data_IF_692809118387
#
_entry.id   IF_692809118387
#
_cell.length_a   1.000
_cell.length_b   1.000
_cell.length_c   1.000
_cell.angle_alpha   90.00
_cell.angle_beta   90.00
_cell.angle_gamma   90.00
#
_symmetry.space_group_name_H-M   'P 1'
#
loop_
_entity.id
_entity.type
_entity.pdbx_description
1 polymer ?
#
# COMPACT_ATOMS: atom_id res chain seq x y z
N UNK A 1 -22.04 16.67 23.80
CA UNK A 1 -22.22 15.33 23.66
C UNK A 1 -20.85 14.37 23.70
N UNK A 2 -21.28 13.96 23.70
CA UNK A 2 -19.55 12.65 23.84
C UNK A 2 -20.31 11.84 22.98
N UNK A 3 -19.07 11.85 21.51
CA UNK A 3 -19.63 11.01 20.41
C UNK A 3 -18.24 10.17 20.36
N UNK A 4 -18.69 8.74 20.61
CA UNK A 4 -17.64 7.79 20.48
C UNK A 4 -17.91 6.77 19.06
N UNK A 5 -16.69 6.98 18.26
CA UNK A 5 -16.05 6.40 17.12
C UNK A 5 -15.37 5.07 17.91
N UNK A 6 -15.68 3.74 16.71
CA UNK A 6 -15.11 2.73 17.03
C UNK A 6 -15.72 1.52 15.89
N UNK A 7 -14.75 0.43 15.49
CA UNK A 7 -15.29 -0.52 14.58
C UNK A 7 -16.50 -1.21 15.29
N UNK A 8 -17.14 -1.24 13.71
CA UNK A 8 -18.15 -2.35 14.19
C UNK A 8 -18.07 -3.86 14.58
N UNK A 9 -19.21 -4.46 15.18
CA UNK A 9 -18.96 -5.68 15.82
C UNK A 9 -20.55 -6.56 14.90
N UNK A 10 -20.33 -7.62 15.06
CA UNK A 10 -21.37 -8.05 14.67
C UNK A 10 -22.92 -8.10 15.67
N UNK A 11 -22.79 -7.30 16.78
CA UNK A 11 -23.70 -7.16 17.64
C UNK A 11 -24.21 -5.57 17.04
N UNK A 12 -23.43 -5.21 16.66
CA UNK A 12 -24.21 -3.80 16.06
C UNK A 12 -25.04 -3.81 14.73
N UNK A 13 -25.38 -4.80 14.18
CA UNK A 13 -25.92 -4.76 12.92
C UNK A 13 -27.74 -4.82 12.89
N UNK A 14 -28.01 -4.66 14.14
CA UNK A 14 -29.41 -4.01 14.69
C UNK A 14 -29.12 -2.07 14.88
N UNK A 15 -28.76 -2.30 15.40
CA UNK A 15 -28.72 -0.37 15.43
C UNK A 15 -28.01 0.33 13.87
N UNK A 16 -27.03 -0.49 13.29
CA UNK A 16 -26.62 -0.25 11.42
C UNK A 16 -27.56 -0.08 11.07
N UNK A 17 -28.38 -0.96 11.39
CA UNK A 17 -29.62 -1.08 9.86
C UNK A 17 -30.87 -0.22 10.71
N UNK A 18 -30.85 0.56 11.72
CA UNK A 18 -32.14 1.45 12.14
C UNK A 18 -31.36 2.74 11.90
N UNK A 19 -30.12 3.39 11.91
CA UNK A 19 -29.32 4.09 11.03
C UNK A 19 -29.72 4.39 9.41
N UNK A 20 -29.15 3.00 9.03
CA UNK A 20 -29.34 2.95 7.49
C UNK A 20 -30.73 3.16 6.96
N UNK A 21 -31.75 2.03 7.60
CA UNK A 21 -33.30 2.46 7.14
C UNK A 21 -33.90 3.70 7.19
N UNK A 22 -33.52 3.72 8.19
CA UNK A 22 -34.22 5.51 8.67
C UNK A 22 -33.66 6.51 7.25
N UNK A 23 -32.69 6.42 6.68
CA UNK A 23 -31.55 7.26 5.39
C UNK A 23 -32.62 6.78 3.97
N UNK A 24 -32.83 5.31 4.18
CA UNK A 24 -32.98 4.52 2.98
C UNK A 24 -34.35 5.03 2.92
N UNK A 25 -35.08 5.27 3.41
CA UNK A 25 -36.89 6.07 3.82
C UNK A 25 -37.09 7.46 3.38
N UNK A 26 -36.25 7.67 3.39
CA UNK A 26 -35.74 9.59 3.00
C UNK A 26 -35.96 9.16 1.34
N UNK A 27 -35.46 8.15 0.54
CA UNK A 27 -35.50 7.89 -1.08
C UNK A 27 -34.52 9.06 -1.42
N UNK A 28 -33.62 10.09 -0.53
CA UNK A 28 -32.97 11.16 -1.07
C UNK A 28 -31.37 10.64 -0.89
N UNK A 29 -30.89 10.25 0.13
CA UNK A 29 -29.69 10.77 0.42
C UNK A 29 -28.87 8.94 0.16
N UNK A 30 -29.94 8.27 -0.03
CA UNK A 30 -29.16 6.67 -0.23
C UNK A 30 -29.50 5.89 -1.72
N UNK A 31 -28.40 5.10 -2.55
CA UNK A 31 -29.04 4.60 -3.79
C UNK A 31 -29.40 3.43 -3.82
N UNK A 32 -29.64 2.74 -2.41
CA UNK A 32 -30.66 1.62 -1.42
C UNK A 32 -32.07 2.12 -2.05
N UNK A 33 -32.61 0.74 -2.64
CA UNK A 33 -33.95 1.21 -3.29
C UNK A 33 -35.05 0.37 -2.13
N UNK A 34 -34.12 -0.74 -1.18
CA UNK A 34 -35.47 -1.57 -0.19
C UNK A 34 -34.45 -1.55 1.25
N UNK A 35 -35.58 -1.73 2.07
CA UNK A 35 -35.02 -1.75 3.61
C UNK A 35 -34.50 -3.24 3.59
N UNK A 36 -33.21 -3.41 4.45
CA UNK A 36 -32.58 -4.40 4.22
C UNK A 36 -32.59 -5.02 5.98
N UNK A 37 -32.84 -6.24 6.12
CA UNK A 37 -32.86 -7.51 7.48
C UNK A 37 -31.76 -7.89 7.75
N UNK A 38 -31.40 -7.52 9.20
CA UNK A 38 -30.74 -8.10 10.40
C UNK A 38 -29.36 -8.94 10.09
N UNK A 39 -30.38 -9.93 9.06
CA UNK A 39 -29.33 -11.15 9.06
C UNK A 39 -28.48 -10.64 7.90
N UNK A 40 -29.02 -9.95 6.62
CA UNK A 40 -28.07 -9.61 5.59
C UNK A 40 -27.03 -8.58 6.45
N UNK A 41 -27.10 -8.16 7.22
CA UNK A 41 -26.30 -6.91 7.87
C UNK A 41 -25.37 -7.70 8.50
N UNK A 42 -25.33 -8.60 9.02
CA UNK A 42 -24.96 -9.29 10.06
C UNK A 42 -23.98 -10.32 8.84
N UNK A 43 -24.32 -10.48 7.99
CA UNK A 43 -23.70 -10.98 7.08
C UNK A 43 -22.57 -10.54 6.17
N UNK A 44 -23.22 -9.10 5.96
CA UNK A 44 -22.07 -8.26 5.69
C UNK A 44 -20.91 -7.94 6.09
N UNK A 45 -21.61 -7.34 7.62
CA UNK A 45 -20.26 -7.17 8.80
C UNK A 45 -19.24 -8.28 9.29
N UNK A 46 -19.87 -9.83 8.51
CA UNK A 46 -18.70 -10.50 8.28
C UNK A 46 -17.88 -11.47 7.33
N UNK A 47 -18.21 -10.81 6.38
CA UNK A 47 -17.44 -10.44 4.79
C UNK A 47 -16.50 -10.00 4.60
N UNK A 48 -16.60 -8.89 5.72
CA UNK A 48 -15.30 -7.59 5.70
C UNK A 48 -13.99 -8.32 6.03
N UNK A 49 -13.44 -8.33 4.51
CA UNK A 49 -11.60 -8.17 4.87
C UNK A 49 -10.91 -7.30 5.24
N UNK A 50 -9.85 -7.91 5.30
CA UNK A 50 -8.58 -7.10 6.04
C UNK A 50 -8.73 -5.79 5.95
N UNK A 51 -8.83 -5.38 4.22
CA UNK A 51 -8.96 -4.22 3.77
C UNK A 51 -10.28 -3.32 4.20
N UNK A 52 -11.05 -4.02 4.75
CA UNK A 52 -12.40 -3.11 4.71
C UNK A 52 -12.53 -2.94 5.92
N UNK A 53 -13.19 -1.33 6.38
CA UNK A 53 -13.24 -0.85 7.16
C UNK A 53 -14.68 -0.55 7.68
N UNK A 54 -15.09 -0.69 8.54
CA UNK A 54 -16.48 -0.44 9.37
C UNK A 54 -16.56 0.09 10.58
N UNK A 55 -17.03 1.28 10.69
CA UNK A 55 -16.75 2.57 11.67
C UNK A 55 -17.97 3.02 12.35
N UNK A 56 -18.77 2.69 13.20
CA UNK A 56 -19.64 3.50 13.96
C UNK A 56 -19.57 4.32 15.19
N UNK A 57 -20.25 5.70 14.91
CA UNK A 57 -20.89 6.86 15.69
C UNK A 57 -21.42 6.34 16.97
N UNK A 58 -21.40 6.25 18.42
CA UNK A 58 -22.20 6.15 19.22
C UNK A 58 -22.65 7.02 20.34
N UNK A 59 -23.50 7.63 20.96
CA UNK A 59 -24.05 8.59 21.53
C UNK A 59 -24.64 7.83 22.53
N UNK A 60 -24.61 7.90 23.79
CA UNK A 60 -25.25 7.28 25.61
C UNK A 60 -25.70 5.75 25.07
N UNK A 61 -24.89 5.29 24.34
CA UNK A 61 -24.99 3.73 23.69
C UNK A 61 -26.06 3.17 22.34
N UNK A 62 -26.39 4.42 22.23
CA UNK A 62 -27.14 4.46 20.78
C UNK A 62 -26.36 4.94 19.49
N UNK A 63 -26.40 3.71 18.43
CA UNK A 63 -25.42 4.03 17.29
C UNK A 63 -26.40 5.22 16.40
N UNK A 64 -25.83 5.85 15.83
CA UNK A 64 -26.67 7.38 15.46
C UNK A 64 -25.65 7.80 14.05
N UNK A 65 -24.89 6.82 13.60
CA UNK A 65 -23.68 6.73 12.17
C UNK A 65 -22.94 6.21 11.97
N UNK A 66 -22.28 6.20 10.68
CA UNK A 66 -22.06 4.82 10.34
C UNK A 66 -20.99 5.32 9.18
N UNK A 67 -19.48 4.81 9.08
CA UNK A 67 -19.31 4.84 7.83
C UNK A 67 -18.38 3.83 7.56
N UNK A 68 -18.67 2.79 6.11
CA UNK A 68 -17.79 2.30 5.26
C UNK A 68 -16.73 2.53 4.27
N UNK A 69 -15.69 1.93 4.84
CA UNK A 69 -14.35 2.01 3.50
C UNK A 69 -14.00 0.86 2.94
N UNK A 70 -13.55 0.54 1.42
CA UNK A 70 -13.71 -0.81 1.22
C UNK A 70 -12.86 -1.08 0.08
N UNK A 71 -12.30 -1.85 -0.60
CA UNK A 71 -11.25 -1.92 -1.50
C UNK A 71 -12.70 -1.50 -2.70
N UNK A 72 -12.07 -0.82 -3.62
CA UNK A 72 -12.81 0.05 -4.99
C UNK A 72 -12.99 -1.09 -5.91
N UNK A 73 -12.56 -1.88 -6.44
CA UNK A 73 -12.80 -3.03 -6.87
C UNK A 73 -11.92 -4.29 -6.18
N UNK A 74 -12.20 -5.84 -6.65
CA UNK A 74 -11.82 -7.05 -5.98
C UNK A 74 -11.18 -7.27 -6.77
N UNK A 75 -11.50 -7.83 -7.80
CA UNK A 75 -11.01 -8.48 -9.06
C UNK A 75 -9.65 -8.10 -9.42
N UNK A 76 -8.97 -6.85 -9.04
CA UNK A 76 -7.88 -6.76 -9.77
C UNK A 76 -6.58 -5.73 -8.81
N UNK A 77 -5.37 -6.48 -8.30
CA UNK A 77 -4.59 -5.37 -7.63
C UNK A 77 -4.09 -4.11 -8.51
N UNK A 78 -4.10 -3.69 -9.74
CA UNK A 78 -3.97 -2.19 -10.13
C UNK A 78 -4.47 -1.20 -9.47
N UNK A 79 -6.00 -1.69 -8.59
CA UNK A 79 -6.73 -0.41 -8.09
C UNK A 79 -6.47 -1.02 -6.52
N UNK A 80 -5.25 -1.32 -6.35
CA UNK A 80 -5.78 -1.86 -4.40
C UNK A 80 -5.55 -0.54 -3.73
N UNK A 81 -4.39 0.29 -4.22
CA UNK A 81 -4.10 1.84 -3.69
C UNK A 81 -5.69 2.95 -3.52
N UNK A 82 -6.92 2.18 -4.30
CA UNK A 82 -8.65 3.02 -4.02
C UNK A 82 -9.37 2.78 -3.38
N UNK A 83 -9.83 3.40 -2.68
CA UNK A 83 -10.85 3.27 -1.48
C UNK A 83 -12.16 3.72 -1.98
N UNK A 84 -13.74 2.92 -1.76
CA UNK A 84 -14.79 3.50 -1.88
C UNK A 84 -14.90 3.73 -0.48
N UNK A 85 -15.94 4.73 -0.51
CA UNK A 85 -16.28 5.01 1.07
C UNK A 85 -18.00 5.20 0.63
N UNK A 86 -18.93 5.07 1.89
CA UNK A 86 -20.42 5.09 2.17
C UNK A 86 -20.68 5.64 3.53
N UNK A 87 -21.06 6.99 4.17
CA UNK A 87 -21.41 7.60 5.07
C UNK A 87 -23.09 7.95 5.46
N UNK A 88 -23.28 7.31 6.58
CA UNK A 88 -24.71 7.28 7.21
C UNK A 88 -24.79 7.86 8.61
N UNK A 89 -26.02 9.29 8.56
CA UNK A 89 -26.24 9.85 9.73
C UNK A 89 -27.28 9.40 9.93
N UNK A 90 -28.22 8.87 11.07
CA UNK A 90 -29.64 9.24 11.21
C UNK A 90 -29.64 10.76 11.17
N UNK A 91 -31.10 11.19 10.74
CA UNK A 91 -31.17 12.51 10.29
C UNK A 91 -31.85 13.49 11.78
N UNK A 92 -31.58 13.14 12.67
CA UNK A 92 -32.09 13.73 14.16
C UNK A 92 -31.04 13.99 14.75
N UNK A 93 -29.65 13.58 14.14
CA UNK A 93 -27.90 14.20 14.51
C UNK A 93 -27.36 14.11 13.10
N UNK A 94 -27.84 14.59 12.25
CA UNK A 94 -26.75 15.45 11.24
C UNK A 94 -26.48 16.84 11.88
N UNK A 95 -25.60 17.49 11.10
CA UNK A 95 -24.71 18.37 11.65
C UNK A 95 -24.40 18.84 12.60
N UNK A 96 -24.05 17.53 13.80
CA UNK A 96 -23.33 17.87 14.59
C UNK A 96 -21.92 16.81 14.38
N UNK A 97 -21.03 17.28 13.53
CA UNK A 97 -19.59 16.87 13.34
C UNK A 97 -19.62 15.24 13.47
N UNK A 98 -20.62 14.54 13.44
CA UNK A 98 -20.05 12.85 13.29
C UNK A 98 -19.52 12.42 12.37
N UNK A 99 -20.22 13.23 11.22
CA UNK A 99 -19.70 12.28 9.36
C UNK A 99 -18.20 12.82 9.73
N UNK A 100 -18.00 13.92 10.44
CA UNK A 100 -16.45 14.25 10.19
C UNK A 100 -15.62 13.10 10.82
N UNK A 101 -16.08 12.89 12.33
CA UNK A 101 -15.48 11.91 12.86
C UNK A 101 -15.12 10.76 12.91
N UNK A 102 -16.50 10.16 11.93
CA UNK A 102 -15.99 8.84 11.41
C UNK A 102 -14.93 8.96 9.79
N UNK A 103 -15.20 10.32 9.52
CA UNK A 103 -14.19 10.38 8.34
C UNK A 103 -13.10 10.39 8.95
N UNK A 104 -12.49 10.97 9.72
CA UNK A 104 -11.40 10.75 10.51
C UNK A 104 -11.12 9.62 10.88
N UNK A 105 -11.73 8.92 11.56
CA UNK A 105 -11.27 7.51 11.72
C UNK A 105 -10.91 6.33 10.23
N UNK A 106 -11.68 6.74 9.12
CA UNK A 106 -11.90 5.97 8.20
C UNK A 106 -10.54 6.14 7.31
N UNK A 107 -10.38 7.36 7.56
CA UNK A 107 -9.33 8.44 6.52
C UNK A 107 -7.67 7.38 7.52
N UNK A 108 -7.99 7.59 8.75
CA UNK A 108 -6.92 6.81 9.13
C UNK A 108 -6.51 5.03 9.05
N UNK A 109 -7.74 4.81 8.94
CA UNK A 109 -8.00 3.02 8.63
C UNK A 109 -6.98 3.05 7.02
N UNK A 110 -7.65 3.77 6.76
CA UNK A 110 -7.62 3.79 4.63
C UNK A 110 -5.67 3.86 4.46
N UNK A 111 -5.30 4.75 5.41
CA UNK A 111 -3.72 5.12 4.85
C UNK A 111 -2.84 3.88 6.00
N UNK A 112 -3.46 3.05 7.00
CA UNK A 112 -2.51 2.29 7.88
C UNK A 112 -2.96 0.70 6.58
N UNK A 113 -4.13 1.13 5.67
CA UNK A 113 -4.28 -0.29 4.53
C UNK A 113 -3.92 -0.11 3.52
N UNK A 114 -2.75 1.08 3.12
CA UNK A 114 -2.29 1.38 2.26
C UNK A 114 -3.03 2.04 1.39
N UNK A 115 -3.98 2.75 1.60
CA UNK A 115 -5.09 3.19 0.36
C UNK A 115 -4.36 4.71 0.12
N UNK A 116 -3.78 5.32 -0.89
CA UNK A 116 -3.59 6.18 -1.78
C UNK A 116 -4.95 7.56 -2.16
N UNK A 117 -6.20 6.58 -2.00
CA UNK A 117 -7.27 7.84 -3.15
C UNK A 117 -8.69 6.93 -2.19
N UNK A 118 -9.43 7.61 -2.06
CA UNK A 118 -10.59 7.36 -1.80
C UNK A 118 -11.63 8.29 -2.71
N UNK A 119 -12.90 7.15 -2.99
CA UNK A 119 -13.89 7.59 -4.08
C UNK A 119 -14.98 7.66 -3.46
N UNK A 120 -16.39 8.38 -3.87
CA UNK A 120 -17.49 8.25 -3.24
C UNK A 120 -18.14 8.82 -4.93
N UNK A 121 -19.72 7.75 -4.94
CA UNK A 121 -20.57 8.46 -5.71
C UNK A 121 -21.41 9.32 -4.83
N UNK A 122 -22.23 10.38 -5.58
CA UNK A 122 -23.16 11.16 -4.48
C UNK A 122 -24.27 11.59 -5.62
N UNK A 123 -25.39 11.29 -5.31
CA UNK A 123 -26.69 11.73 -5.75
C UNK A 123 -26.52 13.19 -5.92
N UNK A 124 -27.04 13.49 -7.20
CA UNK A 124 -26.87 15.26 -7.74
C UNK A 124 -27.64 16.45 -6.67
N UNK A 125 -29.30 15.01 -6.75
CA UNK A 125 -30.04 15.85 -5.47
C UNK A 125 -29.94 16.13 -4.26
N UNK A 126 -28.40 15.02 -3.51
CA UNK A 126 -27.67 15.62 -2.12
C UNK A 126 -27.13 16.68 -2.19
N UNK A 127 -27.12 17.89 -2.31
CA UNK A 127 -25.84 19.14 -2.20
C UNK A 127 -25.49 19.49 -0.46
N UNK A 128 -26.42 18.57 0.18
CA UNK A 128 -25.53 18.87 1.52
C UNK A 128 -24.63 17.91 1.88
N UNK A 129 -24.22 16.42 1.00
CA UNK A 129 -22.98 15.60 1.32
C UNK A 129 -22.14 15.84 -0.09
N UNK A 130 -22.72 16.66 -1.10
CA UNK A 130 -21.38 17.37 -2.07
C UNK A 130 -21.19 18.27 -1.45
N UNK A 131 -21.11 19.18 -0.36
CA UNK A 131 -20.70 19.89 0.35
C UNK A 131 -19.89 19.48 1.55
N UNK A 132 -20.33 18.78 2.02
CA UNK A 132 -19.99 17.94 3.07
C UNK A 132 -18.53 17.20 2.73
N UNK A 133 -18.72 16.47 1.40
CA UNK A 133 -17.31 15.48 0.71
C UNK A 133 -16.27 16.47 0.41
N UNK A 134 -16.17 17.91 -0.14
CA UNK A 134 -15.53 18.83 -0.23
C UNK A 134 -15.09 19.47 0.71
N UNK A 135 -15.68 20.09 1.24
CA UNK A 135 -15.24 20.27 3.29
C UNK A 135 -13.94 19.16 3.56
N UNK A 136 -14.04 17.91 3.41
CA UNK A 136 -13.78 16.97 3.40
C UNK A 136 -12.05 16.66 2.87
N UNK A 137 -12.45 17.42 1.21
CA UNK A 137 -11.01 17.42 0.49
C UNK A 137 -11.84 16.95 -0.85
N UNK A 138 -12.73 16.46 -0.92
CA UNK A 138 -13.21 15.48 -2.32
C UNK A 138 -13.19 16.62 -3.26
N UNK A 139 -12.83 16.00 -4.57
CA UNK A 139 -12.86 17.03 -5.58
C UNK A 139 -13.64 16.15 -6.50
N UNK A 140 -15.15 16.83 -6.60
CA UNK A 140 -15.95 16.73 -8.16
C UNK A 140 -15.16 16.39 -9.38
N UNK A 141 -15.08 15.09 -10.14
CA UNK A 141 -14.70 14.64 -11.69
C UNK A 141 -15.06 14.48 -12.65
N UNK A 142 -16.91 14.27 -12.41
CA UNK A 142 -17.86 14.44 -13.60
C UNK A 142 -18.95 13.80 -12.66
N UNK A 143 -20.21 13.68 -13.88
CA UNK A 143 -21.81 13.28 -13.28
C UNK A 143 -22.09 12.18 -14.27
N UNK A 144 -22.64 10.92 -13.43
CA UNK A 144 -22.99 9.42 -14.30
C UNK A 144 -24.68 10.23 -14.09
N UNK A 145 -24.83 10.29 -15.23
CA UNK A 145 -26.39 10.13 -15.63
C UNK A 145 -27.11 9.36 -15.59
N UNK A 146 -28.54 9.29 -14.98
CA UNK A 146 -29.23 8.36 -14.79
C UNK A 146 -28.66 6.90 -14.01
N UNK A 147 -27.96 7.24 -13.05
CA UNK A 147 -27.16 6.66 -12.32
C UNK A 147 -27.82 5.50 -11.38
N UNK A 148 -28.90 6.35 -10.92
CA UNK A 148 -29.70 5.63 -10.00
C UNK A 148 -31.12 5.84 -10.01
N UNK A 149 -31.59 4.65 -9.91
CA UNK A 149 -33.39 4.69 -10.45
C UNK A 149 -34.15 3.69 -9.24
N UNK A 150 -34.92 4.90 -8.55
CA UNK A 150 -35.90 4.62 -7.32
C UNK A 150 -37.16 4.90 -7.69
N UNK A 151 -38.28 4.03 -7.11
CA UNK A 151 -39.41 4.21 -7.23
C UNK A 151 -39.45 4.96 -9.24
N UNK A 152 -38.92 4.42 -9.71
CA UNK A 152 -39.30 4.70 -11.24
C UNK A 152 -38.38 5.92 -12.33
N UNK A 153 -38.54 6.75 -10.74
CA UNK A 153 -37.62 8.25 -10.99
C UNK A 153 -35.71 8.13 -11.20
N UNK A 154 -35.67 8.73 -12.32
CA UNK A 154 -34.12 8.48 -12.31
C UNK A 154 -33.36 9.43 -11.70
N UNK A 155 -31.97 9.67 -10.98
CA UNK A 155 -30.95 10.81 -10.71
C UNK A 155 -29.70 9.77 -11.10
N UNK A 156 -29.21 11.51 -11.20
CA UNK A 156 -27.49 11.35 -11.75
C UNK A 156 -27.06 11.37 -10.48
N UNK A 157 -25.50 10.66 -10.51
CA UNK A 157 -24.40 10.64 -9.37
C UNK A 157 -23.23 11.65 -9.70
N UNK A 158 -22.78 12.81 -8.67
CA UNK A 158 -21.24 12.94 -8.79
C UNK A 158 -20.72 12.26 -8.81
N UNK A 159 -19.42 12.04 -9.29
CA UNK A 159 -18.26 10.97 -8.93
C UNK A 159 -17.15 12.12 -8.41
N UNK A 160 -17.20 11.70 -7.04
CA UNK A 160 -16.02 12.49 -6.27
C UNK A 160 -14.61 11.78 -6.25
N UNK A 161 -13.38 12.24 -6.03
CA UNK A 161 -12.04 11.65 -5.30
C UNK A 161 -11.70 12.19 -4.54
N UNK A 162 -10.51 12.22 -3.51
CA UNK A 162 -9.77 12.54 -2.73
C UNK A 162 -8.54 11.44 -2.54
N UNK A 163 -7.77 12.36 -3.16
CA UNK A 163 -6.38 11.85 -2.63
C UNK A 163 -6.10 11.99 -0.76
N UNK A 164 -6.15 11.00 -0.28
CA UNK A 164 -5.33 10.43 1.06
C UNK A 164 -3.82 10.99 1.07
N UNK A 165 -3.50 12.03 1.84
CA UNK A 165 -2.09 11.87 2.18
C UNK A 165 -1.55 11.14 2.99
N UNK A 166 -0.86 10.49 2.10
CA UNK A 166 -0.07 9.67 3.26
C UNK A 166 0.78 10.21 4.25
N UNK A 167 -0.12 10.37 5.33
CA UNK A 167 0.82 11.21 6.24
C UNK A 167 2.21 10.49 6.54
N UNK A 168 3.39 10.48 6.23
CA UNK A 168 4.44 10.16 7.07
C UNK A 168 4.16 10.15 8.31
N UNK A 169 4.08 9.13 9.25
CA UNK A 169 3.97 9.50 10.29
C UNK A 169 5.13 10.49 10.94
N UNK A 170 4.78 11.91 11.08
CA UNK A 170 5.62 12.65 12.13
C UNK A 170 4.91 12.26 13.73
N UNK A 171 5.13 10.71 14.09
CA UNK A 171 5.27 10.58 15.48
C UNK A 171 6.00 11.72 16.02
N UNK A 172 5.42 12.45 16.82
CA UNK A 172 5.88 13.35 17.83
C UNK A 172 6.03 12.33 19.20
N UNK A 173 7.21 11.48 18.76
CA UNK A 173 7.69 10.87 20.59
C UNK A 173 8.72 11.90 20.92
N UNK A 174 8.57 12.53 21.43
CA UNK A 174 9.33 12.52 22.80
C UNK A 174 11.00 11.66 22.19
N UNK A 175 12.15 12.99 22.22
CA UNK A 175 13.30 13.17 22.50
C UNK A 175 13.97 12.16 22.55
N UNK A 176 13.76 10.55 21.85
CA UNK A 176 15.09 9.34 21.90
C UNK A 176 15.57 9.65 20.78
N UNK A 177 16.95 9.71 20.81
CA UNK A 177 17.58 9.65 19.22
C UNK A 177 17.04 8.74 18.34
N UNK A 178 16.57 8.66 17.37
CA UNK A 178 15.69 8.30 16.36
C UNK A 178 16.74 8.09 15.57
N UNK A 179 17.40 6.76 15.60
CA UNK A 179 17.93 6.13 14.26
C UNK A 179 17.34 6.76 12.97
N UNK A 180 17.28 7.61 11.83
CA UNK A 180 16.62 7.90 11.07
C UNK A 180 15.98 6.93 9.89
N UNK A 181 15.35 6.61 9.80
CA UNK A 181 15.04 4.98 9.03
C UNK A 181 15.12 5.23 7.46
N UNK A 182 15.60 3.65 6.87
CA UNK A 182 16.92 4.05 5.40
C UNK A 182 15.10 3.91 4.55
N UNK A 183 14.77 4.67 4.06
CA UNK A 183 13.69 4.24 3.18
C UNK A 183 13.90 3.47 1.28
N UNK A 184 13.70 2.45 2.08
CA UNK A 184 13.63 1.56 0.78
C UNK A 184 12.44 1.47 -0.81
N UNK A 185 12.81 1.59 -1.65
CA UNK A 185 11.42 2.01 -2.57
C UNK A 185 12.08 1.78 -4.12
N UNK A 186 11.23 1.63 -5.19
CA UNK A 186 11.05 1.48 -6.87
C UNK A 186 12.02 2.30 -7.18
N UNK A 187 13.17 2.04 -8.05
CA UNK A 187 14.28 3.09 -8.79
C UNK A 187 13.41 3.90 -9.59
N UNK A 188 13.29 4.75 -9.57
CA UNK A 188 12.82 5.95 -10.72
C UNK A 188 13.56 6.84 -12.09
N UNK A 189 13.28 7.61 -12.96
CA UNK A 189 14.14 8.25 -13.58
C UNK A 189 14.87 9.52 -12.90
N UNK A 190 14.32 10.13 -11.92
CA UNK A 190 15.28 11.25 -11.21
C UNK A 190 16.40 10.53 -9.89
N UNK A 191 16.39 9.34 -10.04
CA UNK A 191 17.34 8.61 -8.98
C UNK A 191 18.28 7.91 -9.98
N UNK A 192 18.70 8.51 -11.24
CA UNK A 192 19.92 7.72 -12.07
C UNK A 192 21.25 8.56 -11.68
N UNK A 193 21.26 9.61 -11.39
CA UNK A 193 22.74 10.22 -10.79
C UNK A 193 23.08 9.63 -9.45
N UNK A 194 21.97 9.60 -8.81
CA UNK A 194 22.44 8.80 -6.85
C UNK A 194 23.09 7.27 -7.46
N UNK A 195 22.06 6.37 -8.10
CA UNK A 195 22.39 5.18 -8.96
C UNK A 195 23.65 5.29 -9.19
N UNK A 196 23.53 6.09 -10.16
CA UNK A 196 25.43 6.05 -10.55
C UNK A 196 26.56 6.37 -9.95
N UNK A 197 26.26 7.06 -8.83
CA UNK A 197 27.62 7.63 -7.78
C UNK A 197 27.44 6.27 -6.99
N UNK A 198 26.61 5.73 -6.65
CA UNK A 198 26.28 4.21 -5.95
C UNK A 198 27.25 3.37 -6.57
N UNK A 199 27.19 3.18 -7.84
CA UNK A 199 27.66 1.80 -8.91
C UNK A 199 29.14 2.30 -9.22
N UNK A 200 29.44 3.49 -9.04
CA UNK A 200 30.59 4.43 -9.38
C UNK A 200 31.87 3.87 -8.13
N UNK A 201 31.22 4.22 -7.23
CA UNK A 201 31.61 4.34 -5.54
C UNK A 201 32.39 2.77 -5.05
N UNK A 202 31.88 2.09 -5.85
CA UNK A 202 32.07 0.19 -5.58
C UNK A 202 33.01 -0.35 -6.86
N UNK A 203 32.41 0.53 -7.88
CA UNK A 203 33.26 -0.40 -9.40
C UNK A 203 34.52 0.80 -9.96
N UNK A 204 34.52 1.65 -9.57
CA UNK A 204 35.44 2.27 -9.52
C UNK A 204 35.37 3.46 -10.35
N UNK A 205 35.50 5.23 -10.27
CA UNK A 205 35.07 6.08 -10.82
C UNK A 205 34.89 6.03 -12.19
N UNK A 206 33.64 6.36 -12.93
CA UNK A 206 33.32 6.11 -14.20
C UNK A 206 33.29 5.21 -15.23
N UNK A 207 33.27 4.18 -14.34
CA UNK A 207 32.63 3.18 -14.89
C UNK A 207 31.45 2.80 -15.64
N UNK A 208 30.58 3.41 -14.78
CA UNK A 208 29.22 3.50 -15.61
C UNK A 208 28.67 5.36 -15.70
N UNK A 209 28.04 5.72 -16.85
CA UNK A 209 27.83 6.89 -17.01
C UNK A 209 26.31 6.87 -16.70
N UNK A 210 25.72 7.81 -16.86
CA UNK A 210 24.13 8.65 -16.28
C UNK A 210 23.00 7.77 -17.91
N UNK A 211 23.44 7.48 -18.35
CA UNK A 211 23.35 6.91 -20.16
C UNK A 211 23.42 5.27 -19.82
N UNK A 212 23.91 5.28 -19.42
CA UNK A 212 24.33 3.42 -19.11
C UNK A 212 23.19 2.70 -18.00
N UNK A 213 23.25 3.64 -16.84
CA UNK A 213 22.14 3.45 -15.52
C UNK A 213 20.79 3.48 -16.69
N UNK A 214 20.53 4.57 -16.94
CA UNK A 214 19.31 4.81 -18.06
C UNK A 214 18.82 3.34 -18.60
N UNK A 215 20.18 2.62 -19.00
CA UNK A 215 19.41 1.57 -20.26
C UNK A 215 18.86 0.64 -18.80
N UNK A 216 19.98 0.44 -17.80
CA UNK A 216 19.80 -0.37 -16.75
C UNK A 216 18.73 -0.71 -16.58
N UNK A 217 18.05 0.20 -15.43
CA UNK A 217 16.91 0.70 -15.50
C UNK A 217 15.73 0.50 -16.10
N UNK A 218 15.87 0.46 -17.20
CA UNK A 218 14.51 0.07 -18.46
C UNK A 218 14.93 -1.78 -18.38
N UNK A 219 15.97 -2.45 -18.48
CA UNK A 219 15.59 -3.77 -18.65
C UNK A 219 15.47 -4.69 -17.63
N UNK A 220 15.39 -4.06 -16.44
CA UNK A 220 15.17 -5.04 -15.10
C UNK A 220 14.40 -3.80 -14.08
N UNK A 221 13.79 -4.15 -12.91
CA UNK A 221 13.42 -3.63 -11.87
C UNK A 221 14.52 -3.34 -10.81
N UNK A 222 15.43 -2.34 -10.71
CA UNK A 222 15.77 -2.02 -9.90
C UNK A 222 15.34 -1.21 -7.90
N UNK A 223 15.31 -1.47 -6.76
CA UNK A 223 15.24 -0.69 -5.86
C UNK A 223 16.11 -0.19 -5.47
N UNK A 224 15.93 1.01 -4.90
CA UNK A 224 16.98 2.04 -4.05
C UNK A 224 17.11 2.16 -2.52
N UNK A 225 17.17 2.20 -2.05
CA UNK A 225 17.79 2.33 -0.33
C UNK A 225 18.61 3.93 -0.58
N UNK A 226 17.78 4.33 0.25
CA UNK A 226 18.13 6.15 0.45
C UNK A 226 18.16 6.52 1.89
N UNK A 227 19.32 6.60 2.45
CA UNK A 227 19.68 6.94 4.05
C UNK A 227 20.23 8.40 3.96
N UNK A 228 20.33 8.99 4.60
CA UNK A 228 21.39 10.07 5.18
C UNK A 228 22.37 10.05 4.69
N UNK A 229 23.61 9.60 4.87
CA UNK A 229 24.71 9.29 4.56
C UNK A 229 25.21 8.19 3.49
N UNK A 230 24.50 7.42 3.10
CA UNK A 230 24.78 6.39 2.04
C UNK A 230 23.54 6.06 1.37
N UNK A 231 23.90 5.17 0.45
CA UNK A 231 22.66 4.51 -0.07
C UNK A 231 22.83 3.04 -1.03
N UNK A 232 21.91 2.77 -1.34
CA UNK A 232 22.12 1.00 -1.81
C UNK A 232 21.25 1.15 -2.59
N UNK A 233 21.49 0.11 -3.76
CA UNK A 233 21.20 -0.41 -4.99
C UNK A 233 20.83 -1.77 -5.16
N UNK A 234 19.82 -2.64 -5.43
CA UNK A 234 19.43 -4.22 -5.74
C UNK A 234 18.85 -4.34 -7.06
N UNK A 235 19.43 -4.88 -7.82
CA UNK A 235 18.95 -4.99 -9.16
C UNK A 235 18.49 -6.46 -9.12
N UNK A 236 17.06 -7.09 -9.33
CA UNK A 236 16.62 -8.51 -9.29
C UNK A 236 15.51 -8.96 -10.13
N UNK A 237 15.59 -9.97 -10.93
CA UNK A 237 14.11 -10.64 -11.35
C UNK A 237 14.10 -12.03 -11.06
N UNK A 238 12.91 -12.99 -10.72
CA UNK A 238 12.25 -13.44 -10.88
C UNK A 238 12.47 -14.52 -11.88
N UNK A 239 12.59 -15.85 -12.21
CA UNK A 239 12.59 -17.03 -13.27
C UNK A 239 12.52 -18.50 -12.50
N UNK A 240 11.27 -18.87 -13.15
CA UNK A 240 11.23 -20.02 -12.68
C UNK A 240 10.74 -20.89 -11.55
N UNK A 241 10.42 -19.65 -10.56
CA UNK A 241 9.96 -19.78 -8.89
C UNK A 241 11.74 -19.11 -8.32
N UNK A 242 13.23 -18.93 -8.98
CA UNK A 242 14.12 -18.29 -8.33
C UNK A 242 14.14 -16.90 -9.11
N UNK A 243 14.19 -16.65 -7.25
CA UNK A 243 14.82 -14.79 -6.93
C UNK A 243 16.18 -14.67 -7.41
N UNK A 244 16.65 -14.11 -8.35
CA UNK A 244 18.09 -13.80 -9.02
C UNK A 244 18.31 -12.21 -8.53
N UNK A 245 19.22 -12.34 -7.60
CA UNK A 245 19.69 -10.79 -7.30
C UNK A 245 21.19 -10.58 -8.02
N UNK A 246 21.39 -10.02 -8.99
CA UNK A 246 22.80 -10.21 -10.00
C UNK A 246 23.26 -8.68 -9.43
N UNK A 247 22.84 -7.95 -8.94
CA UNK A 247 23.19 -6.13 -8.69
C UNK A 247 22.69 -5.97 -7.15
N UNK A 248 23.58 -6.08 -6.43
CA UNK A 248 23.22 -5.61 -4.77
C UNK A 248 24.59 -4.67 -4.31
N UNK A 249 24.25 -3.11 -3.96
CA UNK A 249 25.64 -2.31 -3.88
C UNK A 249 24.57 -1.42 -2.52
N UNK A 250 25.77 -1.48 -1.86
CA UNK A 250 25.69 -0.23 -0.75
C UNK A 250 27.04 0.81 -0.79
N UNK A 251 26.92 1.86 -1.05
CA UNK A 251 28.21 2.99 -0.93
C UNK A 251 27.81 3.93 0.59
N UNK A 252 28.30 4.89 0.54
CA UNK A 252 29.57 4.39 1.34
C UNK A 252 30.00 2.40 1.77
N UNK A 253 31.08 1.82 1.39
CA UNK A 253 30.95 0.49 2.45
C UNK A 253 31.19 1.10 4.11
N UNK A 254 30.63 0.25 4.86
CA UNK A 254 30.42 0.02 6.06
C UNK A 254 28.64 0.29 6.50
N UNK A 255 27.95 0.49 5.73
CA UNK A 255 26.40 0.66 6.13
C UNK A 255 25.66 -0.47 5.57
N UNK A 256 26.43 -1.93 4.97
CA UNK A 256 25.56 -2.65 4.66
C UNK A 256 24.29 -3.51 5.87
N UNK A 257 24.59 -3.31 7.03
CA UNK A 257 23.29 -3.16 7.98
C UNK A 257 22.02 -2.42 8.05
N UNK A 258 23.08 -1.22 7.76
CA UNK A 258 21.79 -0.02 8.12
C UNK A 258 20.76 0.06 6.54
N UNK A 259 21.89 -0.03 5.30
CA UNK A 259 21.27 0.14 4.02
C UNK A 259 20.51 -1.15 3.22
N UNK A 260 21.88 -1.93 3.63
CA UNK A 260 21.64 -3.41 2.75
C UNK A 260 20.53 -4.11 3.48
N UNK A 261 19.91 -4.36 5.15
CA UNK A 261 19.14 -5.14 5.86
C UNK A 261 17.78 -4.62 5.14
N UNK A 262 17.33 -3.47 5.38
CA UNK A 262 16.03 -3.09 4.88
C UNK A 262 15.79 -3.29 2.78
N UNK A 263 16.92 -3.00 2.41
CA UNK A 263 17.22 -3.34 0.56
C UNK A 263 17.04 -4.72 0.94
N UNK A 264 17.65 -5.65 1.29
CA UNK A 264 17.41 -7.31 1.18
C UNK A 264 15.87 -7.69 1.69
N UNK A 265 15.45 -7.01 2.67
CA UNK A 265 14.01 -7.46 3.58
C UNK A 265 12.74 -7.19 2.07
N UNK A 266 13.18 -6.14 1.70
CA UNK A 266 12.30 -5.45 0.46
C UNK A 266 12.71 -6.63 -0.60
N UNK A 267 13.62 -6.89 -1.01
CA UNK A 267 13.78 -7.65 -2.31
C UNK A 267 12.99 -9.00 -1.76
N UNK A 268 13.20 -10.17 -0.64
CA UNK A 268 12.68 -10.71 0.02
C UNK A 268 11.24 -11.30 -0.28
N UNK A 269 10.31 -9.87 0.18
CA UNK A 269 9.41 -9.89 0.41
C UNK A 269 8.27 -9.91 -1.09
N UNK A 270 9.37 -9.40 -1.81
CA UNK A 270 8.69 -9.56 -3.26
C UNK A 270 8.96 -10.31 -3.64
N UNK A 271 9.85 -10.92 -3.65
CA UNK A 271 10.19 -12.71 -4.00
C UNK A 271 9.31 -13.46 -3.60
N UNK A 272 8.95 -13.23 -1.92
CA UNK A 272 7.99 -14.07 -1.53
C UNK A 272 6.95 -13.95 -2.57
N UNK A 273 6.06 -12.63 -2.62
CA UNK A 273 4.86 -12.49 -3.54
C UNK A 273 4.90 -13.15 -4.75
N UNK A 274 5.83 -13.57 -5.25
CA UNK A 274 5.88 -14.11 -6.42
C UNK A 274 5.94 -15.80 -6.85
N UNK A 275 6.15 -16.14 -5.33
CA UNK A 275 6.20 -17.66 -4.99
C UNK A 275 7.40 -17.93 -5.24
N UNK A 276 8.57 -17.74 -4.80
CA UNK A 276 9.86 -17.87 -5.66
C UNK A 276 10.02 -18.91 -4.14
N UNK A 277 10.91 -19.82 -4.73
CA UNK A 277 11.07 -21.36 -4.13
C UNK A 277 12.54 -20.57 -3.06
N UNK A 278 13.30 -19.61 -4.02
CA UNK A 278 14.74 -19.77 -3.21
C UNK A 278 15.02 -18.70 -4.33
N UNK A 279 16.20 -17.57 -3.06
CA UNK A 279 16.78 -16.44 -3.40
C UNK A 279 18.23 -16.63 -3.74
N UNK A 280 19.02 -16.25 -4.81
CA UNK A 280 20.08 -16.01 -5.29
C UNK A 280 20.91 -15.15 -5.41
N UNK A 281 21.62 -14.48 -4.69
CA UNK A 281 22.80 -13.37 -4.77
C UNK A 281 23.83 -13.84 -5.14
N UNK A 282 23.98 -12.63 -6.52
CA UNK A 282 25.24 -12.80 -7.23
C UNK A 282 26.32 -12.49 -7.03
N UNK A 283 27.34 -12.74 -6.06
CA UNK A 283 28.84 -12.08 -5.57
C UNK A 283 29.82 -11.50 -6.38
N UNK A 284 30.58 -10.62 -6.74
CA UNK A 284 31.05 -10.35 -7.78
C UNK A 284 32.33 -10.54 -7.17
N UNK A 285 33.40 -10.19 -7.32
CA UNK A 285 35.25 -9.78 -6.73
C UNK A 285 35.58 -8.55 -5.81
N UNK A 286 34.40 -7.65 -6.42
CA UNK A 286 34.59 -6.19 -6.80
C UNK A 286 33.80 -6.28 -4.72
N UNK A 287 32.81 -7.18 -4.92
CA UNK A 287 31.90 -6.99 -3.08
C UNK A 287 33.20 -7.01 -2.25
N UNK A 288 33.11 -5.98 -0.96
CA UNK A 288 33.91 -6.18 -0.11
C UNK A 288 33.70 -7.53 0.38
N UNK A 289 34.70 -7.69 1.49
CA UNK A 289 34.50 -9.34 2.23
C UNK A 289 33.51 -8.31 3.14
N UNK A 290 32.95 -7.14 3.93
CA UNK A 290 31.68 -7.24 4.67
C UNK A 290 30.25 -7.42 3.53
N UNK A 291 30.28 -7.30 2.42
CA UNK A 291 28.93 -7.69 1.82
C UNK A 291 28.73 -9.46 1.55
N UNK A 292 29.96 -9.98 1.88
CA UNK A 292 30.01 -11.52 1.87
C UNK A 292 29.56 -12.02 3.40
N UNK A 293 30.14 -11.34 4.47
CA UNK A 293 29.78 -11.43 5.99
C UNK A 293 28.04 -10.91 6.06
N UNK A 294 27.88 -9.60 5.22
CA UNK A 294 26.15 -9.44 5.54
C UNK A 294 25.28 -10.26 4.86
N UNK A 295 25.85 -10.88 3.65
CA UNK A 295 24.59 -12.23 3.38
C UNK A 295 25.04 -13.45 3.89
N UNK A 296 25.94 -13.58 4.64
CA UNK A 296 25.83 -14.47 5.43
C UNK A 296 25.44 -14.53 6.86
N UNK A 297 25.26 -13.70 7.48
CA UNK A 297 24.51 -13.00 8.71
C UNK A 297 22.86 -13.33 8.32
N UNK A 298 22.26 -12.98 7.09
CA UNK A 298 20.59 -13.15 6.71
C UNK A 298 20.83 -14.52 5.83
N UNK A 299 21.44 -15.83 6.54
CA UNK A 299 21.18 -16.90 5.90
C UNK A 299 21.43 -17.38 4.76
N UNK A 300 22.02 -16.77 4.26
CA UNK A 300 22.91 -16.78 2.68
C UNK A 300 23.94 -17.63 2.79
N UNK A 301 23.96 -18.79 2.07
CA UNK A 301 24.82 -20.10 2.23
C UNK A 301 25.98 -19.71 1.06
N UNK A 302 27.17 -19.94 0.98
CA UNK A 302 27.78 -20.36 -0.37
C UNK A 302 27.44 -21.60 -1.08
N UNK A 303 27.10 -21.48 -2.32
CA UNK A 303 27.02 -22.52 -3.07
C UNK A 303 27.74 -22.59 -4.36
N UNK A 304 27.81 -23.73 -4.66
CA UNK A 304 29.05 -23.85 -6.14
C UNK A 304 27.62 -24.02 -7.09
N UNK A 305 27.72 -23.90 -8.64
CA UNK A 305 26.75 -24.11 -9.69
C UNK A 305 26.21 -25.31 -9.63
N UNK A 306 26.73 -26.24 -10.02
CA UNK A 306 26.81 -27.57 -10.10
C UNK A 306 26.06 -28.51 -8.74
N UNK A 307 25.87 -27.90 -7.31
CA UNK A 307 25.41 -28.53 -6.53
C UNK A 307 23.97 -28.33 -6.51
N UNK A 308 23.48 -27.53 -7.43
CA UNK A 308 22.19 -26.33 -7.48
C UNK A 308 21.33 -27.91 -7.92
N UNK A 309 19.70 -27.88 -7.72
CA UNK A 309 18.68 -28.82 -8.65
C UNK A 309 18.82 -28.06 -9.69
N UNK A 310 18.89 -28.73 -11.20
CA UNK A 310 19.00 -28.71 -12.33
C UNK A 310 17.97 -27.36 -13.14
N UNK A 311 16.86 -27.07 -12.20
CA UNK A 311 15.58 -25.56 -12.62
C UNK A 311 16.82 -24.91 -12.46
N UNK A 312 17.27 -24.66 -10.54
CA UNK A 312 17.83 -23.56 -10.60
C UNK A 312 19.23 -23.34 -10.77
N UNK A 313 19.92 -24.40 -11.25
CA UNK A 313 21.12 -24.38 -12.15
C UNK A 313 20.79 -23.52 -13.55
N UNK A 314 19.77 -23.66 -13.84
CA UNK A 314 19.79 -23.50 -15.86
C UNK A 314 19.67 -21.79 -15.19
N UNK A 315 18.85 -21.82 -14.61
CA UNK A 315 18.29 -19.87 -14.43
C UNK A 315 19.88 -19.45 -13.99
N UNK A 316 20.24 -20.04 -12.77
CA UNK A 316 21.79 -19.14 -12.36
C UNK A 316 22.81 -19.16 -13.20
N UNK A 317 23.05 -19.94 -13.95
CA UNK A 317 23.78 -20.22 -14.98
C UNK A 317 23.98 -18.77 -15.88
N UNK A 318 22.67 -18.18 -16.42
CA UNK A 318 22.43 -17.24 -17.02
C UNK A 318 23.57 -15.72 -16.39
N UNK A 319 23.29 -15.89 -14.90
CA UNK A 319 24.12 -14.70 -14.54
C UNK A 319 25.50 -15.18 -13.49
N UNK A 320 26.26 -16.18 -13.94
CA UNK A 320 27.72 -16.38 -13.53
C UNK A 320 28.54 -16.13 -14.35
N UNK A 321 29.40 -15.62 -13.94
CA UNK A 321 30.60 -15.47 -14.94
C UNK A 321 32.00 -15.81 -13.99
N UNK A 322 32.93 -15.75 -14.83
CA UNK A 322 34.27 -16.16 -14.16
C UNK A 322 34.57 -15.33 -12.64
N UNK A 323 34.07 -14.52 -12.42
CA UNK A 323 34.41 -13.05 -11.45
C UNK A 323 33.40 -13.55 -10.46
N UNK A 324 32.43 -14.14 -10.40
CA UNK A 324 31.24 -14.27 -9.60
C UNK A 324 30.89 -15.69 -8.68
N UNK A 325 30.77 -15.58 -7.55
CA UNK A 325 30.06 -17.08 -6.88
C UNK A 325 28.56 -16.85 -6.68
N UNK A 326 27.62 -17.33 -6.18
CA UNK A 326 26.82 -17.42 -5.79
C UNK A 326 26.04 -17.81 -4.38
N UNK A 327 25.49 -17.11 -3.57
CA UNK A 327 25.23 -17.35 -2.16
C UNK A 327 23.39 -17.76 -2.32
N UNK A 328 23.06 -18.47 -1.24
CA UNK A 328 21.61 -19.17 -1.47
C UNK A 328 21.05 -19.41 -0.17
N UNK A 329 20.21 -18.63 -0.68
CA UNK A 329 18.59 -18.65 0.10
C UNK A 329 17.54 -19.86 0.28
N UNK A 330 17.45 -20.77 0.78
CA UNK A 330 16.34 -21.44 0.17
C UNK A 330 15.16 -21.75 1.64
#
# INVERSE_FOLDING_TARGET
MDIKIRPVTLDDAEGVLEVLNSVIQERKYSSFDRILTVEEERQFIASLGERSGFFVAEIDGRLVGFQTIEPFVTYTSAMDHVAIIGTFVHADFRGQGIGRQLAEASFKFAQEKGYEKAVIYVRTSNKTAQEFYQELGFVPKGTLEKQVKIDGEYDDEVFMEMFLEVKEEVEEKEKVKAKKEVRVRRGKRKDIPAITVIMNGLLGEGTFTEADVRQKIFEKAYWVAVGEKAGGLAGWQAENLVACIDEFYVYPPGYWEEIGGPLLETIEAEAYKLVCEVSIIFVDKYHPQEAVEFFASHGYERQELEDLIKIWREVASEFMTEDRFLMLLS
#
